data_IF_072297344745
#
_entry.id   IF_072297344745
#
_cell.length_a   1.000
_cell.length_b   1.000
_cell.length_c   1.000
_cell.angle_alpha   90.00
_cell.angle_beta   90.00
_cell.angle_gamma   90.00
#
_symmetry.space_group_name_H-M   'P 1'
#
loop_
_entity.id
_entity.type
_entity.pdbx_description
1 polymer ?
#
# COMPACT_ATOMS: atom_id res chain seq x y z
N UNK A 1 9.77 -22.30 -2.27
CA UNK A 1 11.18 -23.22 -2.11
C UNK A 1 11.22 -22.55 -0.65
N UNK A 2 11.20 -23.28 0.69
CA UNK A 2 11.45 -23.46 2.05
C UNK A 2 13.07 -23.92 1.77
N UNK A 3 14.13 -22.94 2.18
CA UNK A 3 15.18 -23.68 2.63
C UNK A 3 15.34 -23.90 3.85
N UNK A 4 15.46 -25.50 3.82
CA UNK A 4 15.59 -25.52 5.15
C UNK A 4 17.28 -25.34 6.00
N UNK A 5 16.87 -24.52 7.24
CA UNK A 5 17.99 -23.78 7.78
C UNK A 5 18.18 -24.96 8.97
N UNK A 6 19.25 -25.24 9.54
CA UNK A 6 19.43 -26.27 10.52
C UNK A 6 20.43 -25.27 11.65
N UNK A 7 19.76 -25.24 12.98
CA UNK A 7 20.75 -24.40 13.70
C UNK A 7 21.45 -25.56 15.08
N UNK A 8 22.62 -25.36 15.15
CA UNK A 8 23.21 -26.61 16.03
C UNK A 8 23.32 -25.23 17.45
N UNK A 9 22.71 -25.69 18.58
CA UNK A 9 22.60 -24.99 20.00
C UNK A 9 23.22 -26.30 21.05
N UNK A 10 24.53 -25.54 21.53
CA UNK A 10 24.73 -26.33 22.49
C UNK A 10 23.44 -26.90 23.70
N UNK A 11 23.86 -28.01 24.58
CA UNK A 11 22.82 -28.83 24.84
C UNK A 11 22.53 -27.44 26.47
N UNK A 12 23.53 -26.85 26.57
CA UNK A 12 23.14 -26.10 27.79
C UNK A 12 22.59 -25.14 27.43
N UNK A 13 21.89 -24.80 26.67
CA UNK A 13 21.16 -23.39 25.79
C UNK A 13 20.24 -23.57 24.91
N UNK A 14 19.67 -24.66 25.30
CA UNK A 14 18.58 -25.19 24.46
C UNK A 14 17.15 -24.86 24.87
N UNK A 15 17.63 -24.19 26.59
CA UNK A 15 15.95 -23.99 26.87
C UNK A 15 16.27 -22.18 27.08
N UNK A 16 17.19 -22.12 26.89
CA UNK A 16 17.75 -20.00 26.28
C UNK A 16 16.85 -20.28 25.44
N UNK A 17 17.31 -21.24 24.19
CA UNK A 17 17.12 -20.86 22.68
C UNK A 17 15.76 -20.75 22.76
N UNK A 18 15.18 -21.99 23.28
CA UNK A 18 13.28 -22.44 23.08
C UNK A 18 12.75 -20.86 23.89
N UNK A 19 13.12 -20.13 25.03
CA UNK A 19 12.41 -18.72 25.45
C UNK A 19 13.10 -17.62 24.53
N UNK A 20 14.22 -17.46 24.20
CA UNK A 20 14.36 -16.07 22.69
C UNK A 20 14.04 -16.48 21.52
N UNK A 21 13.40 -18.04 21.62
CA UNK A 21 12.60 -18.29 19.93
C UNK A 21 11.42 -18.42 19.75
N UNK A 22 10.76 -18.53 21.81
CA UNK A 22 9.68 -18.28 21.99
C UNK A 22 9.39 -16.87 21.97
N UNK A 23 9.98 -16.09 22.49
CA UNK A 23 10.45 -14.42 22.13
C UNK A 23 9.96 -14.01 21.21
N UNK A 24 11.27 -14.61 19.91
CA UNK A 24 10.80 -13.97 18.89
C UNK A 24 9.55 -14.54 18.07
N UNK A 25 9.05 -15.52 17.90
CA UNK A 25 8.26 -16.01 17.72
C UNK A 25 6.41 -15.37 18.40
N UNK A 26 6.80 -15.14 19.53
CA UNK A 26 5.99 -13.98 20.75
C UNK A 26 6.13 -12.76 20.28
N UNK A 27 7.02 -12.56 19.47
CA UNK A 27 6.42 -11.09 18.92
C UNK A 27 5.68 -10.87 17.76
N UNK A 28 4.16 -11.43 18.81
CA UNK A 28 3.08 -11.10 18.49
C UNK A 28 2.75 -9.53 18.04
N UNK A 29 2.85 -9.36 16.53
CA UNK A 29 2.40 -7.70 16.80
C UNK A 29 0.84 -7.63 16.90
N UNK A 30 0.71 -6.29 18.43
CA UNK A 30 -0.37 -6.72 18.97
C UNK A 30 -0.89 -6.51 16.99
N UNK A 31 -2.46 -7.26 16.95
CA UNK A 31 -3.02 -7.51 15.64
C UNK A 31 -3.53 -5.94 15.99
N UNK A 32 -3.78 -4.97 17.18
CA UNK A 32 -4.26 -3.91 17.15
C UNK A 32 -3.09 -2.54 16.34
N UNK A 33 -1.79 -2.76 16.80
CA UNK A 33 -1.08 -1.82 16.28
C UNK A 33 -0.79 -2.26 14.81
N UNK A 34 -1.06 -0.91 14.36
CA UNK A 34 -0.32 -0.71 12.60
C UNK A 34 1.19 -1.05 12.35
N UNK A 35 1.28 -2.02 11.68
CA UNK A 35 2.99 -2.71 11.58
C UNK A 35 3.54 -1.34 10.75
N UNK A 36 4.63 -1.17 11.03
CA UNK A 36 5.58 -0.07 10.47
C UNK A 36 6.11 -0.63 8.84
N UNK A 37 5.77 0.44 7.83
CA UNK A 37 5.59 -0.08 6.71
C UNK A 37 6.85 1.38 5.87
N UNK A 38 8.17 0.46 6.15
CA UNK A 38 9.03 1.58 5.21
C UNK A 38 8.49 2.17 3.94
N UNK A 39 8.97 3.35 3.60
CA UNK A 39 8.38 3.82 2.33
C UNK A 39 8.56 3.01 1.25
N UNK A 40 7.98 2.65 0.17
CA UNK A 40 8.04 2.03 -1.15
C UNK A 40 8.18 0.74 -0.39
N UNK A 41 7.93 -0.05 0.24
CA UNK A 41 7.10 -1.54 0.89
C UNK A 41 6.04 -1.95 0.08
N UNK A 42 5.99 -2.73 -0.61
CA UNK A 42 4.24 -3.42 -1.04
C UNK A 42 3.45 -3.74 0.31
N UNK A 43 3.15 -3.15 0.16
CA UNK A 43 2.06 -3.69 1.87
C UNK A 43 1.41 -5.14 1.52
N UNK A 44 1.22 -5.56 2.62
CA UNK A 44 0.78 -7.28 2.20
C UNK A 44 -0.37 -7.48 2.07
N UNK A 45 -1.65 -6.59 2.35
CA UNK A 45 -2.50 -6.68 1.89
C UNK A 45 -2.75 -6.43 0.40
N UNK A 46 -2.05 -6.44 -0.55
CA UNK A 46 -1.86 -6.42 -2.01
C UNK A 46 -1.42 -7.42 -2.14
N UNK A 47 -0.77 -8.77 -1.86
CA UNK A 47 -0.98 -10.17 -2.05
C UNK A 47 -1.80 -11.47 -1.39
N UNK A 48 -2.76 -10.55 -1.37
CA UNK A 48 -3.65 -11.46 -0.73
C UNK A 48 -5.34 -11.72 -1.59
N UNK A 49 -5.92 -12.64 -1.56
CA UNK A 49 -6.74 -13.45 -2.35
C UNK A 49 -7.88 -12.70 -2.65
N UNK A 50 -7.66 -11.68 -1.58
CA UNK A 50 -9.50 -10.34 -1.28
C UNK A 50 -8.57 -9.00 -2.25
N UNK A 51 -7.19 -8.94 -2.62
CA UNK A 51 -6.94 -8.01 -2.96
C UNK A 51 -7.41 -7.31 -4.36
N UNK A 52 -7.96 -7.81 -5.24
CA UNK A 52 -8.96 -7.63 -6.89
C UNK A 52 -9.77 -7.17 -5.89
N UNK A 53 -10.74 -7.52 -5.25
CA UNK A 53 -12.06 -6.78 -4.75
C UNK A 53 -11.95 -5.95 -3.68
N UNK A 54 -10.82 -5.87 -2.90
CA UNK A 54 -10.73 -5.05 -2.47
C UNK A 54 -10.49 -3.54 -2.91
N UNK A 55 -9.27 -3.94 -3.93
CA UNK A 55 -9.16 -2.37 -4.62
C UNK A 55 -10.37 -1.80 -5.93
N UNK A 56 -11.14 -3.27 -6.41
CA UNK A 56 -12.32 -2.73 -7.08
C UNK A 56 -13.59 -1.68 -6.05
N UNK A 57 -13.56 -2.26 -4.42
CA UNK A 57 -14.00 -1.46 -3.70
C UNK A 57 -13.92 -0.24 -3.83
N UNK A 58 -12.72 0.08 -3.43
CA UNK A 58 -11.73 0.99 -3.25
C UNK A 58 -12.42 2.05 -4.38
N UNK A 59 -11.64 1.73 -5.67
CA UNK A 59 -12.28 2.69 -6.35
C UNK A 59 -13.19 2.89 -7.13
N UNK A 60 -14.46 2.16 -6.49
CA UNK A 60 -15.54 3.12 -7.32
C UNK A 60 -16.48 3.52 -5.66
N UNK A 61 -15.29 4.28 -4.54
CA UNK A 61 -15.64 5.01 -4.06
C UNK A 61 -14.87 6.24 -3.85
N UNK A 62 -13.97 6.21 -5.19
CA UNK A 62 -13.06 7.10 -5.74
C UNK A 62 -13.45 7.96 -6.31
N UNK A 63 -13.51 9.49 -6.35
CA UNK A 63 -14.31 10.49 -7.03
C UNK A 63 -13.39 10.59 -8.65
N UNK A 64 -14.09 10.95 -9.79
CA UNK A 64 -13.61 11.22 -10.87
C UNK A 64 -12.41 11.77 -10.71
N UNK A 65 -12.31 12.84 -9.99
CA UNK A 65 -11.16 13.85 -10.07
C UNK A 65 -9.53 12.92 -9.86
N UNK A 66 -10.09 12.43 -8.83
CA UNK A 66 -9.23 11.67 -7.64
C UNK A 66 -8.75 10.04 -8.84
N UNK A 67 -9.99 9.67 -9.56
CA UNK A 67 -9.28 8.78 -10.25
C UNK A 67 -8.47 9.02 -11.69
N UNK A 68 -8.31 10.28 -11.96
CA UNK A 68 -7.76 11.05 -13.20
C UNK A 68 -6.40 10.59 -12.95
N UNK A 69 -6.11 11.67 -11.16
CA UNK A 69 -4.88 11.74 -10.71
C UNK A 69 -4.33 10.26 -10.57
N UNK A 70 -5.01 9.22 -9.62
CA UNK A 70 -4.26 7.94 -9.59
C UNK A 70 -4.00 7.24 -10.93
N UNK A 71 -4.74 7.51 -12.29
CA UNK A 71 -4.63 7.11 -13.15
C UNK A 71 -2.97 7.16 -13.99
N UNK A 72 -2.37 8.46 -13.39
CA UNK A 72 -1.43 9.08 -14.06
C UNK A 72 -0.40 8.43 -12.73
N UNK A 73 -0.79 8.03 -11.59
CA UNK A 73 0.70 7.51 -11.12
C UNK A 73 0.15 5.33 -11.04
N UNK A 74 -0.69 4.68 -11.49
CA UNK A 74 -0.52 3.79 -11.72
C UNK A 74 0.15 3.91 -12.98
N UNK A 75 0.09 4.82 -13.65
CA UNK A 75 0.85 4.40 -15.11
C UNK A 75 2.45 4.13 -15.10
N UNK A 76 2.32 5.65 -14.32
CA UNK A 76 4.24 5.85 -14.09
C UNK A 76 4.71 4.70 -13.11
N UNK A 77 3.72 3.91 -13.24
CA UNK A 77 4.31 2.72 -11.38
C UNK A 77 4.06 1.72 -12.66
N UNK A 78 3.93 1.34 -13.67
CA UNK A 78 4.13 0.39 -14.45
C UNK A 78 5.15 -0.78 -13.91
N UNK A 79 6.26 -0.24 -14.08
CA UNK A 79 7.72 -1.42 -13.86
C UNK A 79 8.27 -0.86 -13.01
N UNK A 80 8.05 0.03 -12.34
CA UNK A 80 9.12 0.58 -11.19
C UNK A 80 8.10 0.76 -10.18
N UNK A 81 8.77 1.78 -9.17
CA UNK A 81 7.99 2.65 -8.02
C UNK A 81 8.05 4.17 -8.37
N UNK A 82 7.03 4.85 -9.03
CA UNK A 82 6.67 5.73 -9.34
C UNK A 82 7.19 7.06 -8.00
N UNK A 83 7.80 8.01 -8.31
CA UNK A 83 7.90 8.85 -7.26
C UNK A 83 8.13 10.17 -8.22
N UNK A 84 6.62 11.07 -7.92
CA UNK A 84 6.27 12.11 -8.32
C UNK A 84 5.85 13.48 -7.62
N UNK A 85 6.45 14.06 -7.53
CA UNK A 85 6.23 15.72 -7.45
C UNK A 85 4.74 15.89 -7.75
N UNK A 86 3.85 16.90 -6.59
CA UNK A 86 2.87 17.22 -6.57
C UNK A 86 2.43 17.91 -8.30
N UNK A 87 3.74 19.17 -8.80
CA UNK A 87 3.34 19.71 -9.60
C UNK A 87 3.39 18.79 -11.06
N UNK A 88 4.41 17.64 -11.29
CA UNK A 88 4.29 16.62 -12.02
C UNK A 88 2.80 16.28 -12.34
N UNK A 89 2.29 15.73 -11.27
CA UNK A 89 0.64 15.13 -11.58
C UNK A 89 0.22 16.20 -11.79
N UNK A 90 0.22 17.59 -11.16
CA UNK A 90 -0.79 18.60 -11.90
C UNK A 90 -0.65 19.01 -13.21
N UNK A 91 0.62 18.71 -13.72
CA UNK A 91 0.58 19.22 -15.57
C UNK A 91 0.26 18.02 -15.93
N UNK A 92 0.53 16.69 -15.51
CA UNK A 92 0.30 15.54 -16.48
C UNK A 92 -1.18 15.27 -16.52
N UNK A 93 -1.76 16.20 -15.39
CA UNK A 93 -3.58 15.94 -15.31
C UNK A 93 -4.08 17.07 -15.80
N UNK A 94 -3.41 18.14 -16.39
CA UNK A 94 -3.49 19.42 -16.60
C UNK A 94 -4.75 20.37 -15.44
N UNK A 95 -4.20 19.78 -14.19
CA UNK A 95 -5.71 20.28 -13.22
C UNK A 95 -5.33 21.68 -13.00
N UNK A 96 -6.29 22.40 -13.38
CA UNK A 96 -6.16 24.13 -13.21
C UNK A 96 -5.83 24.75 -11.98
N UNK A 97 -5.92 24.08 -10.42
CA UNK A 97 -5.11 24.63 -9.44
C UNK A 97 -4.05 24.51 -9.13
N UNK A 98 -2.99 23.45 -10.13
CA UNK A 98 -1.61 23.16 -10.44
C UNK A 98 -1.61 22.11 -8.72
N UNK A 99 -0.10 22.28 -8.37
CA UNK A 99 0.28 21.17 -7.26
C UNK A 99 -0.59 21.65 -6.31
N UNK A 100 -1.30 23.02 -5.19
CA UNK A 100 -2.25 22.21 -4.31
C UNK A 100 -3.77 22.19 -4.45
N UNK A 101 -4.33 21.96 -5.96
CA UNK A 101 -5.03 21.01 -6.46
C UNK A 101 -5.20 20.08 -6.17
N UNK A 102 -3.96 19.03 -6.62
CA UNK A 102 -3.51 17.97 -6.62
C UNK A 102 -3.52 17.25 -5.11
N UNK A 103 -2.79 17.94 -4.29
CA UNK A 103 -2.75 17.32 -2.89
C UNK A 103 -4.22 17.88 -2.15
N UNK A 104 -5.59 18.47 -2.51
CA UNK A 104 -6.81 18.89 -2.31
C UNK A 104 -7.74 17.43 -2.62
N UNK A 105 -7.04 16.85 -4.17
CA UNK A 105 -7.68 15.64 -4.37
C UNK A 105 -7.24 14.87 -3.74
N UNK A 106 -6.22 14.05 -3.40
CA UNK A 106 -5.56 12.98 -2.92
C UNK A 106 -5.80 13.33 -1.47
N UNK A 107 -6.20 14.03 -0.89
CA UNK A 107 -6.54 14.21 0.58
C UNK A 107 -8.67 13.86 0.26
N UNK A 108 -8.60 14.16 -0.78
CA UNK A 108 -10.27 13.26 -1.18
C UNK A 108 -10.17 11.91 -0.95
N UNK A 109 -9.11 11.26 -1.75
CA UNK A 109 -8.71 9.63 -2.24
C UNK A 109 -8.32 9.21 -0.95
N UNK A 110 -7.74 9.74 -0.35
CA UNK A 110 -7.35 9.05 1.17
C UNK A 110 -8.49 9.17 2.16
N UNK A 111 -9.72 10.12 1.90
CA UNK A 111 -11.09 9.62 2.94
C UNK A 111 -11.63 8.47 2.36
N UNK A 112 -11.77 8.66 0.82
CA UNK A 112 -12.10 7.27 0.09
C UNK A 112 -11.72 6.15 0.86
N UNK A 113 -9.99 5.95 0.51
CA UNK A 113 -8.94 4.55 1.01
C UNK A 113 -9.58 4.21 2.81
N UNK A 114 -9.85 5.33 3.43
CA UNK A 114 -10.01 5.09 4.90
C UNK A 114 -11.34 4.67 5.24
N UNK A 115 -12.44 4.90 4.16
CA UNK A 115 -13.66 4.11 4.22
C UNK A 115 -14.13 2.96 3.36
N UNK A 116 -12.77 2.49 2.54
CA UNK A 116 -12.92 0.86 2.23
C UNK A 116 -12.36 0.71 3.05
N UNK A 117 -11.50 0.66 4.61
CA UNK A 117 -11.70 -0.51 5.36
C UNK A 117 -10.31 -1.50 5.28
N UNK A 118 -9.44 -1.03 4.12
CA UNK A 118 -8.38 -1.60 4.03
C UNK A 118 -7.14 -1.51 5.32
N UNK A 119 -6.33 -2.39 5.73
CA UNK A 119 -5.15 -2.58 6.58
C UNK A 119 -4.29 -1.41 6.91
N UNK A 120 -4.13 -0.89 7.94
CA UNK A 120 -3.53 0.06 8.30
C UNK A 120 -2.07 -0.49 8.74
N UNK A 121 -0.95 0.14 8.02
CA UNK A 121 -0.23 0.65 8.57
C UNK A 121 0.56 2.13 9.26
N UNK A 122 2.19 1.69 10.02
CA UNK A 122 2.35 2.81 10.40
C UNK A 122 3.41 3.61 9.36
N UNK A 123 3.39 4.54 9.47
CA UNK A 123 4.20 5.28 8.39
C UNK A 123 5.73 5.51 9.32
N UNK A 124 6.84 5.79 8.28
CA UNK A 124 7.98 6.60 8.85
C UNK A 124 7.69 7.69 9.94
N UNK A 125 7.00 8.10 9.79
CA UNK A 125 6.67 9.30 10.64
C UNK A 125 5.28 9.44 11.43
N UNK A 126 5.65 8.11 12.00
CA UNK A 126 4.54 7.65 13.13
C UNK A 126 3.05 7.94 12.76
N UNK A 127 2.60 8.28 11.30
CA UNK A 127 0.80 8.14 10.77
C UNK A 127 0.54 7.01 10.79
N UNK A 128 -0.27 6.47 10.87
CA UNK A 128 -1.36 6.09 10.08
C UNK A 128 -2.28 5.88 8.62
N UNK A 129 -1.95 4.87 7.67
CA UNK A 129 -1.87 4.89 6.46
C UNK A 129 -2.11 3.85 6.21
N UNK A 130 -2.76 3.76 4.64
CA UNK A 130 -3.41 2.05 4.19
C UNK A 130 -2.16 1.99 2.86
N UNK A 131 -1.18 2.54 2.95
CA UNK A 131 -0.35 2.51 1.95
C UNK A 131 -0.66 2.12 0.11
N UNK A 132 -1.53 2.71 -0.11
CA UNK A 132 -1.89 2.83 -1.62
C UNK A 132 -0.60 3.74 -2.68
N UNK A 133 -0.79 5.54 -2.07
CA UNK A 133 1.02 5.55 -2.39
C UNK A 133 1.36 6.06 -0.70
N UNK A 134 2.53 5.95 -1.29
CA UNK A 134 3.50 7.15 0.12
C UNK A 134 3.33 8.37 -0.01
N UNK A 135 3.62 9.71 0.99
CA UNK A 135 3.96 10.99 0.81
C UNK A 135 5.08 11.49 2.02
N UNK A 136 6.56 11.26 1.38
CA UNK A 136 7.57 11.84 1.95
C UNK A 136 8.11 13.02 2.34
N UNK A 137 6.96 13.81 2.26
CA UNK A 137 7.36 15.60 2.48
C UNK A 137 7.29 16.09 0.76
N UNK A 138 7.66 15.54 0.00
CA UNK A 138 8.03 15.97 -1.48
C UNK A 138 7.74 15.11 -2.54
N UNK A 139 7.28 14.25 -2.41
CA UNK A 139 7.03 13.19 -3.39
C UNK A 139 5.88 12.58 -3.02
N UNK A 140 4.97 12.09 -3.94
CA UNK A 140 4.07 10.84 -3.97
C UNK A 140 4.96 9.31 -4.43
N UNK A 141 4.60 8.63 -3.91
CA UNK A 141 5.32 6.94 -4.84
C UNK A 141 4.23 6.19 -4.84
N UNK A 142 4.27 5.10 -5.20
CA UNK A 142 3.57 4.11 -5.76
C UNK A 142 4.00 2.84 -6.21
N UNK A 143 4.13 1.69 -5.81
CA UNK A 143 4.63 0.61 -5.89
C UNK A 143 4.13 -0.39 -7.39
N UNK A 144 4.47 -1.19 -8.19
CA UNK A 144 4.46 -1.55 -9.25
C UNK A 144 3.09 -2.48 -8.88
N UNK A 145 2.90 -3.11 -7.57
CA UNK A 145 2.36 -4.35 -6.75
C UNK A 145 0.84 -3.74 -6.86
N UNK A 146 0.66 -2.73 -6.08
CA UNK A 146 -0.35 -1.45 -6.01
C UNK A 146 -1.34 -1.00 -7.02
N UNK A 147 0.28 -0.83 -8.37
CA UNK A 147 -0.40 0.00 -9.46
C UNK A 147 -1.20 -1.06 -10.31
N UNK A 148 -0.65 -1.97 -10.36
CA UNK A 148 -1.14 -3.43 -11.11
C UNK A 148 -2.37 -3.95 -10.50
N UNK A 149 -2.60 -4.07 -9.27
CA UNK A 149 -4.19 -4.17 -8.83
C UNK A 149 -5.35 -2.91 -8.94
N UNK A 150 -4.80 -1.80 -9.02
CA UNK A 150 -5.98 -0.57 -9.37
C UNK A 150 -5.68 -0.26 -10.62
N UNK A 151 -5.12 -0.81 -11.66
CA UNK A 151 -5.44 -0.83 -12.92
C UNK A 151 -6.25 -1.91 -13.51
N UNK A 152 -6.04 -2.48 -12.94
CA UNK A 152 -7.23 -3.63 -13.03
C UNK A 152 -8.46 -3.00 -12.57
N UNK A 153 -8.73 -2.90 -11.55
CA UNK A 153 -9.73 -1.97 -10.65
C UNK A 153 -10.33 -0.93 -12.12
N UNK A 154 -9.23 -0.62 -12.51
CA UNK A 154 -9.94 0.99 -13.18
C UNK A 154 -10.12 0.44 -14.83
N UNK A 155 -10.30 -0.89 -14.92
CA UNK A 155 -11.06 -1.13 -16.07
C UNK A 155 -12.37 -1.32 -16.35
N UNK A 156 -12.70 -1.27 -17.20
CA UNK A 156 -14.75 -0.96 -17.74
C UNK A 156 -14.81 -2.44 -17.86
N UNK A 157 -15.20 -3.59 -16.45
CA UNK A 157 -15.53 -4.80 -16.73
C UNK A 157 -14.81 -5.83 -15.58
N UNK A 158 -14.31 -5.71 -14.04
CA UNK A 158 -13.73 -5.99 -13.17
C UNK A 158 -15.16 -6.55 -12.68
N UNK A 159 -16.49 -7.03 -12.70
CA UNK A 159 -17.34 -7.65 -12.39
C UNK A 159 -16.93 -8.57 -12.48
N UNK A 160 -15.98 -9.92 -11.86
CA UNK A 160 -15.86 -11.45 -11.96
C UNK A 160 -17.29 -12.22 -12.10
N UNK A 161 -17.90 -12.58 -13.24
CA UNK A 161 -18.57 -12.59 -13.93
C UNK A 161 -18.65 -14.26 -12.96
N UNK A 162 -19.32 -14.22 -11.88
CA UNK A 162 -19.79 -15.41 -10.68
C UNK A 162 -21.59 -15.61 -11.56
N UNK A 163 -21.24 -16.84 -12.46
CA UNK A 163 -22.96 -17.34 -13.24
C UNK A 163 -22.35 -18.37 -13.82
#
# INVERSE_FOLDING_TARGET
MIIPVTVHVPDHRVEEFYIRFGEFVADVPNPDVPTLLPSGTVPSWVETDEAPSMAAALWDEISLPGKGILRHMIEAARDETAHLLPKELADLSQYPKGAPGVAGVLGGVGKAIRRAGLPVYTTPRGTSWHYIWDWDGERYSMTPEVARLLRKASQPGGRTSDR
#
